data_IF_248268811551
#
_entry.id   IF_248268811551
#
_cell.length_a   1.000
_cell.length_b   1.000
_cell.length_c   1.000
_cell.angle_alpha   90.00
_cell.angle_beta   90.00
_cell.angle_gamma   90.00
#
_symmetry.space_group_name_H-M   'P 1'
#
loop_
_entity.id
_entity.type
_entity.pdbx_description
1 polymer ?
#
# COMPACT_ATOMS: atom_id res chain seq x y z
N UNK A 1 -9.86 5.05 -0.33
CA UNK A 1 -9.21 4.71 -1.13
C UNK A 1 -9.51 3.58 -2.12
N UNK A 2 -8.45 2.56 -1.76
CA UNK A 2 -8.11 1.67 -1.81
C UNK A 2 -9.76 0.15 -1.68
N UNK A 3 -10.08 -0.20 -0.47
CA UNK A 3 -10.59 -0.19 -0.26
C UNK A 3 -12.02 -0.49 -1.20
N UNK A 4 -12.29 0.87 -1.12
CA UNK A 4 -13.70 1.31 -2.07
C UNK A 4 -13.62 1.14 -3.95
N UNK A 5 -12.36 1.18 -4.77
CA UNK A 5 -11.66 0.64 -5.65
C UNK A 5 -11.75 -0.79 -5.76
N UNK A 6 -11.24 -1.42 -4.73
CA UNK A 6 -11.12 -3.22 -5.49
C UNK A 6 -12.50 -3.68 -5.02
N UNK A 7 -12.95 -3.20 -4.19
CA UNK A 7 -14.93 -3.44 -4.28
C UNK A 7 -15.40 -3.12 -5.43
N UNK A 8 -15.54 -2.11 -5.79
CA UNK A 8 -16.09 -1.80 -6.85
C UNK A 8 -15.26 -2.52 -8.50
N UNK A 9 -14.16 -2.69 -8.27
CA UNK A 9 -13.80 -3.11 -9.84
C UNK A 9 -13.35 -4.58 -9.80
N UNK A 10 -13.32 -5.28 -8.72
CA UNK A 10 -13.20 -6.38 -8.42
C UNK A 10 -13.92 -7.73 -6.98
N UNK A 11 -14.84 -6.63 -6.71
CA UNK A 11 -15.99 -7.41 -6.03
C UNK A 11 -15.40 -7.71 -4.38
N UNK A 12 -14.14 -7.26 -4.41
CA UNK A 12 -13.65 -7.81 -2.69
C UNK A 12 -14.03 -7.16 -1.89
N UNK A 13 -14.41 -7.11 -0.35
CA UNK A 13 -15.00 -6.59 0.50
C UNK A 13 -14.37 -6.35 1.36
N UNK A 14 -14.88 -5.44 1.88
CA UNK A 14 -13.68 -4.80 3.54
C UNK A 14 -14.17 -5.81 4.94
N UNK A 15 -13.35 -5.84 5.57
CA UNK A 15 -13.32 -6.71 6.93
C UNK A 15 -13.10 -6.22 8.15
N UNK A 16 -13.95 -5.92 9.18
CA UNK A 16 -13.80 -5.47 10.09
C UNK A 16 -12.37 -5.95 10.91
N UNK A 17 -11.44 -5.31 11.42
CA UNK A 17 -10.32 -5.33 11.98
C UNK A 17 -10.90 -5.56 14.29
N UNK A 18 -10.03 -6.31 14.65
CA UNK A 18 -10.44 -6.51 15.78
C UNK A 18 -10.12 -5.18 17.11
N UNK A 19 -9.64 -4.39 16.66
CA UNK A 19 -8.66 -2.94 16.99
C UNK A 19 -8.41 -2.90 15.91
N UNK A 20 -7.89 -1.60 16.09
CA UNK A 20 -7.32 -0.10 14.91
C UNK A 20 -6.11 -0.63 14.79
N UNK A 21 -5.70 -0.59 13.30
CA UNK A 21 -4.29 -0.80 13.21
C UNK A 21 -3.75 0.38 13.17
N UNK A 22 -2.79 0.94 14.01
CA UNK A 22 -2.30 2.29 14.33
C UNK A 22 -0.43 1.83 14.54
N UNK A 23 -0.03 2.31 13.49
CA UNK A 23 1.71 2.38 14.13
C UNK A 23 2.14 2.41 12.63
N UNK A 24 3.24 2.20 12.38
CA UNK A 24 4.34 1.81 11.52
C UNK A 24 4.51 0.83 11.51
N UNK A 25 4.56 -0.24 10.50
CA UNK A 25 4.89 -1.33 10.07
C UNK A 25 5.74 -1.97 9.01
N UNK A 26 6.48 -2.70 9.22
CA UNK A 26 7.54 -4.00 7.98
C UNK A 26 6.47 -4.27 7.48
N UNK A 27 6.65 -4.33 5.84
CA UNK A 27 6.03 -5.02 4.99
C UNK A 27 6.88 -6.36 4.68
N UNK A 28 6.64 -6.72 3.95
CA UNK A 28 7.64 -7.85 2.85
C UNK A 28 7.13 -8.00 1.50
N UNK A 29 7.88 -7.49 0.88
CA UNK A 29 7.38 -7.41 -0.79
C UNK A 29 7.41 -9.31 -1.16
N UNK A 30 6.16 -9.25 -1.55
CA UNK A 30 5.87 -10.57 -2.24
C UNK A 30 5.99 -10.91 -3.55
N UNK A 31 6.12 -10.08 -4.84
CA UNK A 31 6.51 -9.85 -5.85
C UNK A 31 7.12 -9.22 -6.06
N UNK A 32 8.65 -8.90 -6.39
CA UNK A 32 9.46 -8.04 -7.28
C UNK A 32 9.20 -7.66 -8.54
N UNK A 33 8.86 -8.10 -8.81
CA UNK A 33 9.37 -8.16 -10.17
C UNK A 33 8.09 -7.28 -10.87
N UNK A 34 7.31 -6.33 -10.63
CA UNK A 34 6.45 -5.03 -11.25
C UNK A 34 7.24 -4.08 -10.99
N UNK A 35 7.46 -3.31 -12.25
CA UNK A 35 8.27 -2.26 -11.88
C UNK A 35 7.80 -0.90 -11.05
N UNK A 36 6.14 -1.46 -10.43
CA UNK A 36 6.22 -0.38 -8.71
C UNK A 36 6.75 -0.51 -7.91
N UNK A 37 7.12 -1.52 -8.04
CA UNK A 37 8.56 -2.14 -7.12
C UNK A 37 9.88 -2.29 -6.74
N UNK A 38 10.05 -1.83 -8.40
CA UNK A 38 11.50 -1.43 -8.35
C UNK A 38 12.45 -0.76 -7.49
N UNK A 39 13.38 -1.49 -6.94
CA UNK A 39 14.38 -0.40 -6.04
C UNK A 39 13.71 -0.58 -4.37
N UNK A 40 12.60 -1.18 -4.08
CA UNK A 40 12.42 -1.22 -2.82
C UNK A 40 12.89 -2.47 -2.39
N UNK A 41 13.28 -2.21 -0.98
CA UNK A 41 14.00 -3.34 -0.10
C UNK A 41 13.02 -5.08 -0.16
N UNK A 42 13.32 -5.51 0.53
CA UNK A 42 12.40 -6.57 0.78
C UNK A 42 12.13 -6.69 1.63
N UNK A 43 11.98 -6.20 2.90
CA UNK A 43 11.35 -5.29 3.66
C UNK A 43 11.50 -4.18 3.66
N UNK A 44 10.59 -3.33 3.84
CA UNK A 44 10.12 -1.73 3.64
C UNK A 44 9.47 -1.39 5.17
N UNK A 45 8.86 -0.23 5.33
CA UNK A 45 8.09 0.36 6.55
C UNK A 45 6.70 1.46 6.23
N UNK A 46 5.54 0.92 6.21
CA UNK A 46 4.51 1.71 6.11
C UNK A 46 3.33 1.99 7.38
N UNK A 47 3.18 3.58 7.18
CA UNK A 47 2.47 3.42 8.44
C UNK A 47 0.98 3.41 7.97
N UNK A 48 0.05 2.44 8.87
CA UNK A 48 -1.30 2.02 8.91
C UNK A 48 -1.97 3.13 9.87
N UNK A 49 -3.33 3.31 9.29
CA UNK A 49 -4.02 3.88 10.36
C UNK A 49 -5.90 3.12 10.00
N UNK A 50 -5.96 2.25 10.25
CA UNK A 50 -7.48 1.81 9.97
C UNK A 50 -8.17 0.65 11.04
N UNK A 51 -9.64 0.66 10.96
CA UNK A 51 -9.71 -0.26 11.65
C UNK A 51 -10.66 -1.14 10.45
N UNK A 52 -10.62 -1.46 9.79
CA UNK A 52 -10.53 -2.45 8.59
C UNK A 52 -9.75 -2.83 7.61
N UNK A 53 -9.90 -3.85 6.73
CA UNK A 53 -8.72 -4.54 5.93
C UNK A 53 -9.25 -5.17 4.95
N UNK A 54 -8.87 -6.29 4.12
CA UNK A 54 -9.67 -7.05 2.76
C UNK A 54 -8.69 -7.94 3.39
N UNK A 55 -9.32 -9.12 2.29
CA UNK A 55 -9.06 -10.43 2.71
C UNK A 55 -7.84 -10.85 1.34
N UNK A 56 -7.10 -11.06 2.18
CA UNK A 56 -5.51 -11.65 1.24
C UNK A 56 -5.67 -12.61 0.64
N UNK A 57 -6.38 -13.82 1.30
CA UNK A 57 -7.42 -15.04 0.08
C UNK A 57 -7.97 -14.74 -0.70
N UNK A 58 -9.00 -13.72 -0.72
CA UNK A 58 -9.67 -13.24 -1.66
C UNK A 58 -9.09 -12.92 -2.91
N UNK A 59 -7.90 -11.53 -2.77
CA UNK A 59 -7.11 -10.84 -3.27
C UNK A 59 -6.19 -12.11 -4.07
N UNK A 60 -5.55 -13.21 -3.27
CA UNK A 60 -4.77 -14.18 -4.15
C UNK A 60 -5.65 -15.19 -4.92
N UNK A 61 -6.85 -15.59 -5.30
CA UNK A 61 -7.74 -15.87 -5.65
C UNK A 61 -8.26 -15.68 -6.38
N UNK A 62 -8.64 -14.10 -6.42
CA UNK A 62 -8.56 -13.33 -8.12
C UNK A 62 -7.92 -12.93 -9.23
N UNK A 63 -8.23 -13.71 -10.42
CA UNK A 63 -7.50 -14.17 -11.51
C UNK A 63 -6.87 -13.10 -11.80
N UNK A 64 -7.31 -11.62 -11.73
CA UNK A 64 -6.91 -10.18 -12.22
C UNK A 64 -6.08 -9.37 -11.29
N UNK A 65 -6.14 -9.67 -9.59
CA UNK A 65 -5.21 -9.25 -9.11
C UNK A 65 -3.44 -10.08 -8.53
N UNK A 66 -3.01 -9.59 -7.77
CA UNK A 66 -2.03 -10.02 -7.05
C UNK A 66 -1.58 -8.89 -5.85
N UNK A 67 -0.99 -9.53 -4.91
CA UNK A 67 -0.31 -8.84 -4.07
C UNK A 67 0.93 -8.50 -3.68
N UNK A 68 1.74 -7.45 -3.62
CA UNK A 68 3.01 -7.53 -3.85
C UNK A 68 3.76 -6.61 -2.83
N UNK A 69 3.14 -6.86 -1.34
CA UNK A 69 3.40 -6.45 -0.31
C UNK A 69 2.32 -6.54 1.34
N UNK A 70 2.63 -6.97 2.23
CA UNK A 70 1.69 -7.61 2.95
C UNK A 70 2.68 -7.86 4.51
N UNK A 71 2.12 -7.56 5.45
CA UNK A 71 2.91 -8.44 6.94
C UNK A 71 1.79 -8.78 7.34
N UNK A 72 2.07 -10.10 8.05
CA UNK A 72 1.16 -10.93 9.01
C UNK A 72 0.14 -9.87 10.02
N UNK A 73 0.88 -8.62 10.28
CA UNK A 73 0.26 -7.80 11.47
C UNK A 73 -1.05 -7.10 11.18
N UNK A 74 -0.71 -6.50 9.62
CA UNK A 74 -1.28 -5.62 8.78
C UNK A 74 -2.16 -6.09 7.74
N UNK A 75 -1.71 -7.43 7.48
CA UNK A 75 -2.43 -8.29 5.96
C UNK A 75 -1.94 -7.29 4.69
N UNK A 76 -2.67 -7.60 3.50
CA UNK A 76 -2.35 -6.73 2.28
C UNK A 76 -2.15 -4.94 2.67
N UNK A 77 -0.81 -4.43 2.00
CA UNK A 77 -0.34 -3.54 1.74
C UNK A 77 -0.55 -3.00 0.73
N UNK A 78 0.20 -3.40 -0.05
CA UNK A 78 0.03 -3.39 -2.08
C UNK A 78 -0.33 -4.59 -2.29
N UNK A 79 -1.46 -3.94 -3.14
CA UNK A 79 -1.75 -4.92 -4.30
C UNK A 79 -2.08 -4.26 -5.47
N UNK A 80 -1.99 -5.17 -6.48
CA UNK A 80 -2.79 -4.77 -8.05
C UNK A 80 -3.15 -5.62 -9.08
N UNK A 81 -3.88 -5.02 -10.15
CA UNK A 81 -4.55 -5.71 -11.06
C UNK A 81 -3.22 -5.88 -11.99
N UNK A 82 -3.11 -6.86 -12.92
CA UNK A 82 -2.01 -7.74 -13.93
C UNK A 82 -2.19 -6.82 -14.72
N UNK A 83 -3.25 -5.84 -15.19
CA UNK A 83 -2.71 -5.37 -16.68
C UNK A 83 -2.76 -3.32 -16.26
N UNK A 84 -2.07 -3.28 -14.73
CA UNK A 84 -1.56 -2.18 -14.25
C UNK A 84 -2.76 -1.12 -14.18
N UNK A 85 -3.60 -1.26 -14.17
CA UNK A 85 -4.82 -0.08 -14.48
C UNK A 85 -5.33 0.19 -12.96
N UNK A 86 -5.04 -0.72 -12.00
CA UNK A 86 -5.41 -0.59 -10.80
C UNK A 86 -4.08 -1.00 -9.81
N UNK A 87 -4.07 0.19 -8.96
CA UNK A 87 -2.99 -0.04 -8.16
C UNK A 87 -3.59 0.25 -6.75
N UNK A 88 -3.68 -0.58 -5.48
CA UNK A 88 -3.99 -0.31 -4.07
C UNK A 88 -3.38 -0.49 -3.18
N UNK A 89 -3.00 0.70 -2.56
CA UNK A 89 -2.50 0.75 -1.42
C UNK A 89 -3.00 0.55 -0.20
N UNK A 90 -3.10 0.16 0.80
CA UNK A 90 -4.27 0.30 2.58
C UNK A 90 -3.17 0.47 3.39
N UNK A 91 -2.05 1.09 3.41
CA UNK A 91 -1.29 2.18 4.24
C UNK A 91 -1.21 3.21 3.60
N UNK A 92 -0.43 3.90 4.27
CA UNK A 92 -0.77 5.52 4.00
C UNK A 92 1.28 5.67 3.71
N UNK A 93 2.03 5.41 3.21
CA UNK A 93 3.36 6.14 3.08
C UNK A 93 3.64 7.33 2.73
N UNK A 94 2.29 8.25 2.06
CA UNK A 94 1.76 9.39 2.07
C UNK A 94 2.26 10.34 3.73
N UNK A 95 1.97 9.84 4.65
CA UNK A 95 1.83 10.42 5.59
C UNK A 95 3.72 11.06 5.99
N UNK A 96 3.44 12.61 6.86
CA UNK A 96 4.30 13.24 7.25
C UNK A 96 4.66 12.87 8.69
N UNK A 97 5.32 13.05 8.90
CA UNK A 97 6.36 12.38 10.48
C UNK A 97 5.46 12.99 11.73
N UNK A 98 4.55 14.07 11.51
CA UNK A 98 3.92 13.93 12.60
C UNK A 98 2.39 13.51 12.51
N UNK A 99 1.92 12.89 11.59
CA UNK A 99 0.32 12.88 11.13
C UNK A 99 -0.29 11.93 12.02
N UNK A 100 0.71 10.74 12.68
CA UNK A 100 0.16 9.62 13.78
C UNK A 100 0.11 10.36 14.88
N UNK A 101 1.18 11.41 15.18
CA UNK A 101 1.25 12.01 16.38
C UNK A 101 -0.41 12.79 16.54
N UNK A 102 -0.56 13.66 15.51
CA UNK A 102 -1.45 14.83 15.18
C UNK A 102 -2.99 13.21 15.42
N UNK A 103 -3.29 12.46 15.10
CA UNK A 103 -4.82 11.83 15.44
C UNK A 103 -4.12 11.01 16.76
N UNK A 104 -3.13 10.66 17.28
CA UNK A 104 -3.07 9.88 18.48
C UNK A 104 -3.23 11.22 19.85
N UNK A 105 -3.02 12.68 19.37
CA UNK A 105 -3.12 13.56 20.59
C UNK A 105 -4.22 14.07 20.45
N UNK A 106 -4.95 13.80 19.46
CA UNK A 106 -7.19 14.43 18.86
C UNK A 106 -7.55 13.85 19.67
N UNK A 107 -7.30 12.41 19.37
CA UNK A 107 -8.40 11.19 19.78
C UNK A 107 -8.34 10.91 21.23
N UNK A 108 -6.70 11.41 22.04
CA UNK A 108 -6.52 11.51 23.08
C UNK A 108 -7.36 12.40 24.20
N UNK A 109 -6.79 13.83 23.68
CA UNK A 109 -7.97 15.07 23.97
C UNK A 109 -9.08 14.72 23.79
N UNK A 110 -9.99 14.29 22.83
CA UNK A 110 -11.22 14.42 23.20
C UNK A 110 -11.87 12.86 24.34
N UNK A 111 -11.07 12.35 24.96
CA UNK A 111 -11.09 11.10 25.97
C UNK A 111 -11.78 9.89 25.49
N UNK A 112 -11.54 9.53 23.54
CA UNK A 112 -11.74 8.28 23.08
C UNK A 112 -10.49 7.20 23.65
N UNK A 113 -10.53 6.25 24.14
CA UNK A 113 -9.80 4.70 23.52
C UNK A 113 -8.73 5.10 22.82
N UNK A 114 -7.72 5.17 22.72
CA UNK A 114 -6.69 5.20 21.66
C UNK A 114 -5.54 4.74 22.42
N UNK A 115 -4.75 3.54 21.30
CA UNK A 115 -3.28 2.95 21.76
C UNK A 115 -2.41 4.07 21.18
N UNK A 116 -1.11 4.20 21.97
CA UNK A 116 -0.06 4.40 21.60
C UNK A 116 0.36 3.96 19.81
N UNK A 117 0.51 4.95 19.11
CA UNK A 117 0.60 4.35 17.49
C UNK A 117 2.10 3.29 17.27
N UNK A 118 1.91 2.38 17.26
CA UNK A 118 3.38 1.58 17.00
C UNK A 118 4.77 1.87 16.67
N UNK A 119 5.66 1.25 16.97
CA UNK A 119 6.98 1.52 16.15
C UNK A 119 7.47 2.45 15.38
N UNK A 120 6.31 4.02 16.33
CA UNK A 120 6.25 4.85 15.50
C UNK A 120 7.27 5.64 16.72
N UNK A 121 6.69 6.01 17.81
CA UNK A 121 7.71 6.73 18.60
C UNK A 121 8.98 5.69 19.43
N UNK A 122 10.33 6.75 19.58
CA UNK A 122 11.14 5.72 20.34
C UNK A 122 10.89 5.06 21.71
N UNK A 123 10.93 4.27 21.82
CA UNK A 123 10.80 2.96 23.30
C UNK A 123 9.09 3.72 23.76
N UNK A 124 8.32 3.55 22.58
CA UNK A 124 6.66 4.28 22.57
C UNK A 124 6.40 5.31 23.74
N UNK A 125 7.74 6.05 23.82
CA UNK A 125 7.28 7.47 24.43
C UNK A 125 6.95 8.22 23.54
N UNK A 126 5.38 8.69 23.92
CA UNK A 126 4.48 9.89 23.00
C UNK A 126 5.78 11.69 23.08
N UNK A 127 6.60 11.85 24.15
CA UNK A 127 7.09 13.06 24.40
C UNK A 127 8.41 12.87 23.29
N UNK A 128 8.85 11.88 23.04
CA UNK A 128 9.85 11.40 22.16
C UNK A 128 9.70 12.42 20.55
N UNK A 129 10.31 12.99 19.49
CA UNK A 129 10.31 12.84 18.76
C UNK A 129 10.14 11.69 17.94
N UNK A 130 8.67 11.28 17.10
CA UNK A 130 9.03 9.91 15.95
C UNK A 130 10.00 9.79 15.30
N UNK A 131 10.31 8.74 14.59
CA UNK A 131 11.75 8.19 13.73
C UNK A 131 10.91 7.43 12.34
N UNK A 132 11.07 8.38 11.53
CA UNK A 132 10.64 8.13 10.14
C UNK A 132 11.38 6.93 9.24
N UNK A 133 10.37 5.89 9.24
CA UNK A 133 11.21 4.36 8.72
C UNK A 133 10.48 4.55 6.96
N UNK A 134 9.79 4.97 6.54
CA UNK A 134 9.15 4.41 5.74
C UNK A 134 8.81 5.45 4.31
N UNK A 135 9.80 6.96 4.53
CA UNK A 135 9.75 7.97 3.34
C UNK A 135 10.92 7.98 2.13
N UNK A 136 11.99 6.72 2.51
CA UNK A 136 12.66 5.97 1.06
C UNK A 136 11.46 5.31 0.26
N UNK A 137 10.93 4.17 0.87
CA UNK A 137 9.88 3.36 0.15
C UNK A 137 8.81 4.30 -0.33
N UNK A 138 8.23 5.18 0.50
CA UNK A 138 7.54 6.22 -0.14
C UNK A 138 7.69 6.98 -1.08
N UNK A 139 9.18 7.53 -1.07
CA UNK A 139 9.57 8.16 -2.18
C UNK A 139 10.14 7.09 -3.54
N UNK A 140 10.42 6.07 -3.43
CA UNK A 140 10.51 5.31 -4.74
C UNK A 140 9.33 4.59 -5.01
N UNK A 141 8.01 4.56 -4.24
CA UNK A 141 6.85 3.83 -4.68
C UNK A 141 6.05 5.00 -5.44
N UNK A 142 5.92 6.03 -5.05
CA UNK A 142 5.46 7.09 -5.99
C UNK A 142 6.23 7.31 -7.50
N UNK A 143 7.66 7.48 -7.46
CA UNK A 143 8.48 7.67 -8.63
C UNK A 143 8.31 6.74 -9.48
N UNK A 144 7.54 5.25 -8.97
CA UNK A 144 7.74 4.29 -10.19
C UNK A 144 6.73 3.89 -10.12
N UNK A 145 5.54 4.68 -9.55
CA UNK A 145 3.74 4.98 -9.84
C UNK A 145 3.94 6.35 -11.13
N UNK A 146 4.01 7.18 -10.96
CA UNK A 146 4.58 8.60 -11.57
C UNK A 146 4.70 7.93 -13.27
N UNK A 147 6.16 7.41 -13.17
CA UNK A 147 7.35 6.60 -14.55
C UNK A 147 6.99 5.60 -15.04
N UNK A 148 5.91 4.21 -14.29
CA UNK A 148 5.81 3.37 -14.83
C UNK A 148 4.25 3.16 -15.19
N UNK A 149 3.03 4.04 -14.50
CA UNK A 149 1.85 3.51 -14.64
C UNK A 149 1.35 4.93 -14.99
N UNK A 150 1.77 5.91 -15.17
CA UNK A 150 0.98 7.08 -15.37
C UNK A 150 1.64 7.67 -16.43
N UNK A 151 2.94 7.43 -16.71
CA UNK A 151 3.47 8.37 -18.27
C UNK A 151 4.20 7.36 -19.27
N UNK A 152 4.81 6.51 -18.55
CA UNK A 152 4.75 5.62 -19.60
C UNK A 152 4.13 4.59 -20.43
N UNK A 153 2.88 4.21 -20.03
CA UNK A 153 1.96 3.68 -19.82
C UNK A 153 0.09 4.07 -20.45
N UNK A 154 0.84 5.67 -20.86
CA UNK A 154 -0.47 6.38 -21.37
C UNK A 154 -0.11 6.84 -22.81
N UNK A 155 -0.86 6.68 -23.68
CA UNK A 155 -0.35 7.09 -25.16
C UNK A 155 -0.39 7.95 -25.00
N UNK A 156 0.50 8.88 -25.48
CA UNK A 156 0.45 10.38 -25.99
C UNK A 156 -0.37 10.88 -27.17
N UNK A 157 -1.55 10.05 -28.04
CA UNK A 157 -2.56 10.24 -28.37
C UNK A 157 -3.65 9.43 -27.54
N UNK A 158 -4.65 10.58 -27.26
CA UNK A 158 -5.47 9.71 -27.31
C UNK A 158 -6.78 9.06 -27.74
N UNK A 159 -6.86 8.66 -28.81
CA UNK A 159 -7.41 7.79 -29.98
C UNK A 159 -6.87 6.87 -29.29
N UNK A 160 -5.67 6.00 -28.79
CA UNK A 160 -4.87 4.98 -28.71
C UNK A 160 -5.60 3.89 -27.50
N UNK A 161 -6.31 5.15 -26.33
CA UNK A 161 -6.99 4.58 -25.54
C UNK A 161 -7.66 3.41 -24.97
N UNK A 162 -8.42 3.44 -26.86
CA UNK A 162 -9.65 2.43 -26.74
C UNK A 162 -8.92 0.82 -27.36
N UNK A 163 -8.19 0.83 -27.74
CA UNK A 163 -7.33 -0.23 -28.61
C UNK A 163 -6.58 -1.43 -28.31
N UNK A 164 -5.83 -1.38 -27.10
CA UNK A 164 -4.81 -2.23 -26.64
C UNK A 164 -5.51 -3.77 -25.77
N UNK A 165 -4.84 -4.41 -26.54
CA UNK A 165 -5.38 -5.73 -26.16
C UNK A 165 -4.74 -6.25 -25.21
N UNK A 166 -5.66 -6.80 -23.85
CA UNK A 166 -4.20 -7.66 -22.95
C UNK A 166 -3.04 -8.16 -23.28
N UNK A 167 -2.05 -7.67 -23.63
CA UNK A 167 -0.96 -8.93 -23.63
C UNK A 167 0.00 -9.32 -22.81
N UNK A 168 0.04 -11.10 -22.68
CA UNK A 168 0.51 -11.99 -21.56
C UNK A 168 2.15 -11.45 -21.47
N UNK A 169 2.67 -10.33 -22.45
CA UNK A 169 3.82 -10.40 -22.48
C UNK A 169 4.38 -9.65 -21.41
N UNK A 170 4.83 -10.82 -19.95
CA UNK A 170 5.54 -10.67 -18.72
C UNK A 170 6.66 -11.66 -18.62
N UNK A 171 5.86 -12.65 -18.97
CA UNK A 171 6.48 -14.12 -18.88
C UNK A 171 7.70 -14.59 -19.11
N UNK A 172 8.33 -14.04 -20.06
CA UNK A 172 9.57 -14.74 -21.00
C UNK A 172 10.92 -13.95 -20.97
N UNK A 173 10.90 -13.21 -20.90
CA UNK A 173 12.52 -11.99 -21.21
C UNK A 173 13.05 -12.13 -20.27
N UNK A 174 13.31 -12.89 -19.27
CA UNK A 174 13.88 -12.90 -17.93
C UNK A 174 15.17 -13.74 -17.88
N UNK A 175 15.33 -14.52 -19.21
CA UNK A 175 16.34 -15.96 -18.24
C UNK A 175 17.55 -15.63 -18.97
N UNK A 176 18.74 -14.90 -18.08
CA UNK A 176 19.88 -14.86 -18.21
C UNK A 176 20.63 -15.45 -17.01
#
# INVERSE_FOLDING_TARGET
GAQAGIYKHFGIHKEDLPSKLFGVYEQEVQNSKPMLMRGLDELFYMPHSRHTTVSESEINAHPQLEVLARADKTGVGIARSYDNKHVFIFGHPEYDRDTLYQEYDRDRKLGLEIEIPENYFPDDDPTKEPIIRWRSASTILYSNWLNYYVYQETPYEVSELQSRPIEEAYIQDWVI
#
